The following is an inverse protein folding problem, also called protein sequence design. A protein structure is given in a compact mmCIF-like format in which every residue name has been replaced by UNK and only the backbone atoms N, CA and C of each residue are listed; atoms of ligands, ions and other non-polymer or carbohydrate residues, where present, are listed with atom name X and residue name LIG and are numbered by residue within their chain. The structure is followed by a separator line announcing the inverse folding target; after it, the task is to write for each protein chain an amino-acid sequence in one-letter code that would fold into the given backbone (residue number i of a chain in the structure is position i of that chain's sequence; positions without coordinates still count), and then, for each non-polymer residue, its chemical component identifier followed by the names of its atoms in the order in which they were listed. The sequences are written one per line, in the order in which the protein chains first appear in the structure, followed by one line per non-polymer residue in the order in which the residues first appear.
data_IF_611644807853
#
_entry.id   IF_611644807853
#
_cell.length_a   1.000
_cell.length_b   1.000
_cell.length_c   1.000
_cell.angle_alpha   90.00
_cell.angle_beta   90.00
_cell.angle_gamma   90.00
#
_symmetry.space_group_name_H-M   'P 1'
#
loop_
_entity.id
_entity.type
_entity.pdbx_description
1 polymer ?
#
# COMPACT_ATOMS: atom_id res chain seq x y z
N UNK A 1 4.60 2.71 24.33
CA UNK A 1 5.67 2.06 24.54
C UNK A 1 7.04 2.56 24.30
N UNK A 2 7.04 2.55 22.85
CA UNK A 2 8.28 3.40 21.66
C UNK A 2 8.06 4.45 22.04
N UNK A 3 7.39 5.54 22.43
CA UNK A 3 7.17 6.86 22.30
C UNK A 3 7.91 7.28 23.39
N UNK A 4 7.49 6.83 24.56
CA UNK A 4 8.16 7.22 26.01
C UNK A 4 9.61 6.58 25.61
N UNK A 5 10.32 5.65 25.36
CA UNK A 5 11.80 5.75 24.99
C UNK A 5 12.09 6.32 23.76
N UNK A 6 11.54 7.28 23.24
CA UNK A 6 11.83 8.46 22.47
C UNK A 6 11.87 9.58 23.39
N UNK A 7 10.78 10.25 23.77
CA UNK A 7 10.90 10.92 25.12
C UNK A 7 11.95 11.03 25.97
N UNK A 8 12.63 9.78 26.32
CA UNK A 8 13.51 9.36 27.28
C UNK A 8 14.99 9.79 26.36
N UNK A 9 15.23 9.88 25.23
CA UNK A 9 16.57 9.91 24.98
C UNK A 9 16.66 11.70 24.28
N UNK A 10 15.50 12.25 23.54
CA UNK A 10 15.58 13.43 23.78
C UNK A 10 15.48 14.07 24.98
N UNK A 11 15.34 14.14 26.24
CA UNK A 11 15.63 14.55 27.63
C UNK A 11 17.15 14.13 27.70
N UNK A 12 17.94 13.10 27.46
CA UNK A 12 19.30 12.60 27.76
C UNK A 12 20.26 13.59 26.50
N UNK A 13 19.62 14.23 25.42
CA UNK A 13 20.51 15.28 24.79
C UNK A 13 20.51 16.12 24.59
N UNK A 14 20.08 17.04 25.99
CA UNK A 14 20.05 18.16 26.23
C UNK A 14 18.94 19.23 25.41
N UNK A 15 17.77 18.03 24.61
CA UNK A 15 16.64 19.38 24.01
C UNK A 15 15.76 19.51 25.43
N UNK A 16 15.47 20.86 25.70
CA UNK A 16 14.74 21.33 26.34
C UNK A 16 13.14 20.65 26.28
N UNK A 17 12.85 20.36 27.29
CA UNK A 17 11.11 20.07 27.53
C UNK A 17 10.35 21.12 26.32
N UNK A 18 9.80 20.66 25.46
CA UNK A 18 8.69 21.36 24.27
C UNK A 18 7.76 21.72 25.47
N UNK A 19 7.48 23.01 25.84
CA UNK A 19 6.23 23.79 26.11
C UNK A 19 4.76 22.72 26.72
N UNK A 20 4.72 22.23 27.69
CA UNK A 20 3.72 21.33 27.97
C UNK A 20 2.26 21.85 27.97
N UNK A 21 2.47 22.89 26.94
CA UNK A 21 0.99 23.67 26.86
C UNK A 21 -0.13 22.50 25.47
N UNK A 22 0.93 21.53 24.80
CA UNK A 22 0.40 20.79 24.10
C UNK A 22 -0.19 19.16 25.11
N UNK A 23 -1.22 19.38 25.73
CA UNK A 23 -2.11 18.56 26.50
C UNK A 23 -2.07 17.52 25.24
N UNK A 24 -1.12 16.60 25.16
CA UNK A 24 -1.33 15.24 23.97
C UNK A 24 -2.32 14.73 25.26
N UNK A 25 -3.77 14.51 24.77
CA UNK A 25 -4.65 13.66 25.43
C UNK A 25 -4.29 12.21 24.92
N UNK A 26 -4.88 10.99 25.33
CA UNK A 26 -4.84 9.87 25.15
C UNK A 26 -6.36 9.59 24.10
N UNK A 27 -7.35 10.67 23.96
CA UNK A 27 -7.71 10.95 22.71
C UNK A 27 -7.27 11.27 21.52
N UNK A 28 -6.69 12.40 21.68
CA UNK A 28 -6.02 13.05 20.38
C UNK A 28 -5.12 11.99 19.85
N UNK A 29 -3.90 11.25 20.50
CA UNK A 29 -3.31 9.77 20.17
C UNK A 29 -4.04 8.66 19.07
N UNK A 30 -5.51 8.38 20.10
CA UNK A 30 -6.38 7.57 19.52
C UNK A 30 -6.83 7.81 18.42
N UNK A 31 -7.12 9.07 17.66
CA UNK A 31 -7.53 9.87 16.99
C UNK A 31 -7.08 10.18 15.49
N UNK A 32 -5.37 10.36 16.02
CA UNK A 32 -4.46 10.40 15.01
C UNK A 32 -3.96 8.75 14.46
N UNK A 33 -3.97 7.70 15.42
CA UNK A 33 -3.96 6.46 15.20
C UNK A 33 -5.07 5.58 14.46
N UNK A 34 -6.15 6.37 14.75
CA UNK A 34 -7.41 5.56 13.78
C UNK A 34 -7.38 6.43 12.52
N UNK A 35 -6.48 7.41 12.14
CA UNK A 35 -6.72 8.10 10.57
C UNK A 35 -5.17 7.44 9.91
N UNK A 36 -3.92 7.02 10.83
CA UNK A 36 -3.06 6.23 9.73
C UNK A 36 -3.43 4.83 9.24
N UNK A 37 -4.41 4.14 10.63
CA UNK A 37 -4.70 2.70 10.95
C UNK A 37 -5.99 2.76 9.50
N UNK A 38 -6.60 3.70 9.12
CA UNK A 38 -7.36 3.77 8.25
C UNK A 38 -7.10 3.22 6.88
N UNK A 39 -5.61 4.04 6.62
CA UNK A 39 -5.31 3.27 4.47
C UNK A 39 -4.08 2.16 4.48
N UNK A 40 -3.93 1.93 5.88
CA UNK A 40 -3.18 0.64 5.57
C UNK A 40 -3.52 -0.31 5.12
N UNK A 41 -4.70 -0.96 5.56
CA UNK A 41 -5.47 -2.14 5.06
C UNK A 41 -5.37 -1.81 3.52
N UNK A 42 -5.91 -1.02 3.17
CA UNK A 42 -5.74 -0.69 1.61
C UNK A 42 -4.28 -0.78 1.02
N UNK A 43 -3.39 0.02 1.30
CA UNK A 43 -1.73 -0.42 0.70
C UNK A 43 -1.62 -2.11 1.01
N UNK A 44 -2.33 -2.20 1.83
CA UNK A 44 -1.69 -4.15 1.99
C UNK A 44 -2.30 -4.94 0.62
N UNK A 45 -3.88 -4.78 0.89
CA UNK A 45 -4.68 -4.95 -0.47
C UNK A 45 -3.77 -4.80 -1.67
N UNK A 46 -3.43 -3.57 -1.92
CA UNK A 46 -3.08 -3.25 -3.44
C UNK A 46 -1.44 -3.61 -3.22
N UNK A 47 -0.18 -3.82 -2.26
CA UNK A 47 0.42 -4.73 -2.38
C UNK A 47 0.32 -5.81 -2.93
N UNK A 48 -0.31 -6.88 -2.13
CA UNK A 48 -1.00 -7.80 -2.30
C UNK A 48 -1.33 -8.34 -4.25
N UNK A 49 -1.98 -7.27 -4.31
CA UNK A 49 -2.23 -7.88 -5.50
C UNK A 49 -0.84 -7.10 -6.71
N UNK A 50 -0.48 -6.76 -6.19
CA UNK A 50 1.19 -6.46 -7.25
C UNK A 50 1.96 -7.34 -6.96
N UNK A 51 2.14 -8.38 -6.10
CA UNK A 51 2.66 -9.20 -6.06
C UNK A 51 2.10 -10.69 -6.66
N UNK A 52 0.71 -10.71 -6.96
CA UNK A 52 0.07 -11.83 -7.89
C UNK A 52 0.02 -11.31 -9.00
N UNK A 53 0.22 -9.81 -9.44
CA UNK A 53 0.83 -9.50 -11.11
C UNK A 53 2.10 -10.11 -11.41
N UNK A 54 2.89 -9.65 -10.20
CA UNK A 54 4.07 -10.08 -10.52
C UNK A 54 4.44 -11.61 -10.55
N UNK A 55 3.46 -12.85 -9.96
CA UNK A 55 3.52 -14.16 -9.99
C UNK A 55 3.30 -14.41 -11.64
N UNK A 56 1.83 -13.97 -11.90
CA UNK A 56 1.30 -14.18 -12.79
C UNK A 56 2.41 -13.59 -14.36
N UNK A 57 2.98 -12.64 -14.17
CA UNK A 57 3.66 -12.07 -15.32
C UNK A 57 4.92 -13.29 -15.79
N UNK A 58 5.79 -13.89 -14.42
CA UNK A 58 6.62 -14.85 -14.45
C UNK A 58 6.11 -15.91 -14.77
N UNK A 59 4.76 -16.53 -14.69
CA UNK A 59 4.01 -17.73 -15.66
C UNK A 59 3.65 -17.54 -16.92
N UNK A 60 3.36 -16.12 -16.90
CA UNK A 60 2.85 -16.21 -18.40
C UNK A 60 4.19 -16.10 -19.50
N UNK A 61 4.75 -15.82 -18.71
CA UNK A 61 6.52 -15.74 -19.67
C UNK A 61 7.25 -17.22 -19.70
N UNK A 62 6.55 -18.02 -18.74
CA UNK A 62 6.92 -19.59 -19.31
C UNK A 62 5.99 -20.30 -19.94
N UNK A 63 4.61 -20.21 -20.13
CA UNK A 63 3.76 -20.39 -20.49
C UNK A 63 3.91 -20.02 -22.39
N UNK A 64 4.29 -18.71 -22.58
CA UNK A 64 4.34 -18.32 -23.68
C UNK A 64 6.05 -19.10 -24.41
N UNK A 65 6.64 -19.46 -23.60
CA UNK A 65 8.09 -20.19 -24.12
C UNK A 65 7.80 -21.52 -24.14
N UNK A 66 6.54 -22.43 -23.73
CA UNK A 66 6.29 -23.62 -23.93
C UNK A 66 5.52 -23.54 -24.93
N UNK A 67 4.85 -22.93 -25.07
CA UNK A 67 3.80 -23.02 -26.26
C UNK A 67 4.87 -22.85 -27.35
N UNK A 68 6.26 -22.01 -27.29
CA UNK A 68 6.50 -22.06 -28.45
C UNK A 68 7.25 -23.99 -28.93
N UNK A 69 7.61 -24.88 -27.90
CA UNK A 69 7.97 -25.80 -28.06
C UNK A 69 7.24 -26.89 -28.21
N UNK A 70 5.88 -26.86 -27.88
CA UNK A 70 4.38 -27.85 -27.98
C UNK A 70 3.46 -27.37 -28.85
N UNK A 71 3.87 -26.49 -30.59
CA UNK A 71 3.45 -26.34 -31.24
C UNK A 71 2.59 -27.08 -31.82
N UNK A 72 1.04 -27.16 -31.99
CA UNK A 72 -0.22 -28.37 -32.26
C UNK A 72 -0.19 -29.30 -31.39
N UNK A 73 0.12 -29.95 -30.54
CA UNK A 73 -0.40 -30.68 -29.25
C UNK A 73 -1.28 -30.12 -28.62
N UNK A 74 -2.05 -31.32 -28.16
CA UNK A 74 -3.45 -30.50 -26.70
C UNK A 74 -2.64 -29.95 -25.94
N UNK A 75 -1.44 -30.12 -25.30
CA UNK A 75 -0.66 -29.28 -23.68
C UNK A 75 -0.78 -27.54 -24.64
N UNK A 76 -0.57 -27.58 -25.86
CA UNK A 76 -0.54 -25.85 -26.52
C UNK A 76 -1.83 -25.15 -26.12
N UNK A 77 -2.72 -26.02 -26.00
CA UNK A 77 -4.29 -25.32 -26.08
C UNK A 77 -4.52 -25.44 -24.27
N UNK A 78 -4.13 -26.22 -23.48
CA UNK A 78 -3.73 -26.03 -22.01
C UNK A 78 -3.51 -24.72 -21.55
N UNK A 79 -2.38 -24.98 -22.52
CA UNK A 79 -0.83 -23.91 -22.05
C UNK A 79 -1.74 -22.13 -22.59
N UNK A 80 -2.66 -22.24 -23.47
CA UNK A 80 -3.18 -20.99 -23.72
C UNK A 80 -4.89 -20.91 -23.18
N UNK A 81 -5.19 -21.61 -22.67
CA UNK A 81 -6.44 -21.91 -21.30
C UNK A 81 -5.73 -20.66 -20.21
N UNK A 82 -4.99 -21.45 -19.95
CA UNK A 82 -3.90 -20.98 -18.82
C UNK A 82 -3.17 -19.43 -18.65
N UNK A 83 -3.11 -19.43 -19.72
CA UNK A 83 -2.09 -17.82 -19.95
C UNK A 83 -3.51 -17.22 -20.21
N UNK A 84 -4.57 -17.41 -20.82
CA UNK A 84 -5.44 -16.35 -20.67
C UNK A 84 -6.07 -16.26 -19.44
N UNK A 85 -6.22 -17.26 -18.60
CA UNK A 85 -6.62 -17.07 -17.10
C UNK A 85 -5.78 -16.08 -16.06
N UNK A 86 -4.38 -15.76 -16.41
CA UNK A 86 -3.58 -15.33 -15.76
C UNK A 86 -3.62 -13.95 -16.48
N UNK A 87 -4.17 -13.63 -17.64
CA UNK A 87 -4.09 -12.50 -18.11
C UNK A 87 -5.22 -11.42 -17.62
N UNK A 88 -6.57 -12.50 -17.45
CA UNK A 88 -7.77 -12.09 -16.89
C UNK A 88 -7.51 -11.68 -15.40
N UNK A 89 -6.37 -12.70 -14.83
CA UNK A 89 -6.21 -11.83 -13.29
C UNK A 89 -5.72 -10.63 -12.81
N UNK A 90 -4.82 -10.46 -14.10
CA UNK A 90 -3.93 -9.25 -13.70
C UNK A 90 -4.96 -7.99 -14.05
N UNK A 91 -5.63 -8.17 -14.97
CA UNK A 91 -6.85 -6.91 -15.34
C UNK A 91 -7.37 -7.34 -14.80
N UNK A 92 -8.05 -8.32 -13.93
CA UNK A 92 -8.57 -7.94 -12.24
C UNK A 92 -7.65 -6.84 -11.67
N UNK A 93 -7.04 -7.53 -11.39
CA UNK A 93 -6.04 -7.02 -9.75
C UNK A 93 -5.64 -5.52 -10.37
N UNK A 94 -5.51 -4.97 -11.72
CA UNK A 94 -4.84 -3.80 -12.31
C UNK A 94 -6.40 -3.23 -11.82
N UNK A 95 -7.57 -3.23 -12.28
CA UNK A 95 -8.97 -2.94 -12.05
C UNK A 95 -8.47 -2.85 -10.63
N UNK A 96 -9.09 -3.14 -9.77
CA UNK A 96 -8.78 -2.77 -8.10
C UNK A 96 -7.48 -1.84 -7.76
N UNK A 97 -6.35 -2.18 -7.73
CA UNK A 97 -5.23 -1.16 -7.71
C UNK A 97 -5.85 0.33 -8.03
N UNK A 98 -6.30 -0.11 -9.63
CA UNK A 98 -6.79 1.66 -9.83
C UNK A 98 -7.86 2.24 -8.89
N UNK A 99 -8.54 1.23 -9.03
CA UNK A 99 -9.86 2.18 -7.87
C UNK A 99 -9.50 2.39 -6.39
N UNK A 100 -8.52 1.11 -6.47
CA UNK A 100 -8.20 1.91 -4.75
C UNK A 100 -7.01 3.23 -4.40
N UNK A 101 -6.35 3.43 -5.56
CA UNK A 101 -5.66 4.10 -5.46
C UNK A 101 -6.33 5.72 -5.90
N UNK A 102 -7.48 5.32 -6.91
CA UNK A 102 -8.73 6.79 -6.72
C UNK A 102 -9.15 6.75 -5.29
N UNK A 103 -9.44 6.15 -4.50
CA UNK A 103 -10.23 6.45 -3.09
C UNK A 103 -8.72 7.10 -2.23
N UNK A 104 -7.75 6.63 -2.20
CA UNK A 104 -6.51 6.52 -1.53
C UNK A 104 -6.56 8.26 -2.04
N UNK A 105 -6.33 8.90 -3.07
CA UNK A 105 -6.16 10.03 -3.62
C UNK A 105 -7.13 10.98 -2.95
N UNK A 106 -8.39 10.75 -2.58
CA UNK A 106 -9.56 11.60 -2.20
C UNK A 106 -9.38 11.58 -0.69
N UNK A 107 -8.60 10.48 0.46
CA UNK A 107 -8.63 10.35 1.36
C UNK A 107 -7.05 11.39 1.79
N UNK A 108 -6.19 11.46 0.52
CA UNK A 108 -5.08 12.27 0.92
C UNK A 108 -5.66 13.75 0.53
N UNK A 109 -6.26 13.80 -0.36
CA UNK A 109 -7.15 15.54 -0.83
C UNK A 109 -7.51 15.68 0.46
N UNK A 110 -8.28 14.97 1.39
CA UNK A 110 -9.53 15.39 2.42
C UNK A 110 -8.32 15.48 3.44
N UNK A 111 -7.14 14.78 3.57
CA UNK A 111 -6.23 14.72 4.83
C UNK A 111 -5.58 16.20 4.51
N UNK A 112 -4.83 16.85 3.46
CA UNK A 112 -4.44 18.11 3.34
C UNK A 112 -5.72 19.33 3.64
N UNK A 113 -6.54 19.11 3.38
CA UNK A 113 -7.39 20.00 4.17
C UNK A 113 -7.87 20.23 5.25
N UNK A 114 -7.80 18.58 6.09
CA UNK A 114 -8.25 18.75 7.29
C UNK A 114 -6.90 18.90 8.27
N UNK A 115 -6.02 18.26 8.03
CA UNK A 115 -5.00 17.75 8.82
C UNK A 115 -3.67 18.37 8.44
N UNK A 116 -3.38 19.54 7.43
CA UNK A 116 -2.17 19.51 6.31
C UNK A 116 -0.35 19.90 7.30
N UNK A 117 -0.65 20.56 8.22
CA UNK A 117 0.47 20.56 9.00
C UNK A 117 0.93 19.45 10.20
N UNK A 118 -0.04 18.03 10.11
CA UNK A 118 0.08 17.25 11.23
C UNK A 118 0.81 16.24 10.53
N UNK A 119 2.09 15.40 11.39
CA UNK A 119 2.56 14.19 10.95
C UNK A 119 1.88 13.33 10.31
N UNK A 120 0.29 12.92 10.52
CA UNK A 120 -0.81 11.96 9.93
C UNK A 120 -0.90 12.44 8.35
N UNK A 121 -0.43 13.79 8.49
CA UNK A 121 -0.73 13.83 6.54
C UNK A 121 0.29 13.42 5.99
N UNK A 122 1.46 13.71 6.35
CA UNK A 122 2.86 13.09 5.88
C UNK A 122 3.18 11.76 5.43
N UNK A 123 2.77 10.65 6.56
CA UNK A 123 2.49 9.71 6.51
C UNK A 123 1.63 9.00 5.28
N UNK A 124 0.54 9.74 5.53
CA UNK A 124 -0.60 9.41 3.97
C UNK A 124 0.06 9.64 2.92
N UNK A 125 0.44 10.64 2.55
CA UNK A 125 0.84 11.24 1.68
C UNK A 125 2.27 10.23 1.27
N UNK A 126 3.29 10.42 2.49
CA UNK A 126 4.47 8.94 1.78
C UNK A 126 3.86 8.07 1.43
N UNK A 127 2.60 6.94 2.49
CA UNK A 127 2.28 5.98 1.79
C UNK A 127 1.95 5.30 0.01
N UNK A 128 0.66 7.01 -0.10
CA UNK A 128 0.01 7.12 -1.24
C UNK A 128 1.51 7.09 -2.51
N UNK A 129 2.33 8.72 -2.34
CA UNK A 129 3.41 8.57 -3.13
C UNK A 129 4.48 7.14 -3.69
N UNK A 130 4.53 6.28 -2.69
CA UNK A 130 5.20 5.20 -3.07
C UNK A 130 4.14 3.87 -4.12
N UNK A 131 3.19 4.23 -4.09
CA UNK A 131 2.39 3.47 -5.12
C UNK A 131 2.24 3.79 -5.97
N UNK A 132 2.63 5.42 -6.51
CA UNK A 132 2.12 5.75 -7.49
C UNK A 132 3.30 6.61 -8.62
#
# INVERSE_FOLDING_TARGET
YRLNEFRKLGKKNGHEPIDEDENITAENIAEERKLVLGILPTTKKIIAKLLTIEANNKAIVQLKRMQVSEVRSEKEKENSEELNLRVRENQTCQKFIKESLDVMKEDVTAAKEEFSEEPEYRVIVGIYSALM
#
